data_IF_537842722666
#
_entry.id   IF_537842722666
#
_cell.length_a   1.000
_cell.length_b   1.000
_cell.length_c   1.000
_cell.angle_alpha   90.00
_cell.angle_beta   90.00
_cell.angle_gamma   90.00
#
_symmetry.space_group_name_H-M   'P 1'
#
loop_
_entity.id
_entity.type
_entity.pdbx_description
1 polymer ?
#
# COMPACT_ATOMS: atom_id res chain seq x y z
N UNK A 1 -0.44 15.33 -12.33
CA UNK A 1 -0.14 15.22 -10.69
C UNK A 1 -1.59 14.46 -9.91
N UNK A 2 -2.47 15.64 -9.93
CA UNK A 2 -3.68 15.41 -9.15
C UNK A 2 -4.40 13.93 -8.79
N UNK A 3 -4.27 12.90 -9.79
CA UNK A 3 -4.91 11.63 -9.68
C UNK A 3 -4.63 10.68 -9.00
N UNK A 4 -2.76 10.80 -8.45
CA UNK A 4 -2.02 10.27 -7.20
C UNK A 4 -2.62 10.27 -6.28
N UNK A 5 -2.53 11.15 -5.49
CA UNK A 5 -2.88 10.98 -4.17
C UNK A 5 -4.32 10.40 -3.67
N UNK A 6 -5.50 10.75 -4.68
CA UNK A 6 -6.59 10.05 -4.27
C UNK A 6 -6.29 8.98 -5.08
N UNK A 7 -5.76 8.36 -5.90
CA UNK A 7 -5.93 6.86 -6.00
C UNK A 7 -4.98 5.93 -5.02
N UNK A 8 -4.09 6.47 -4.44
CA UNK A 8 -3.09 5.81 -3.54
C UNK A 8 -4.09 5.87 -1.83
N UNK A 9 -4.79 7.08 -1.46
CA UNK A 9 -5.93 6.79 -0.30
C UNK A 9 -7.07 5.66 -0.39
N UNK A 10 -7.83 6.03 -1.37
CA UNK A 10 -8.77 4.90 -2.09
C UNK A 10 -7.87 3.44 -1.64
N UNK A 11 -7.05 3.14 -2.65
CA UNK A 11 -6.19 1.88 -1.57
C UNK A 11 -5.75 1.29 -0.48
N UNK A 12 -5.30 2.66 0.58
CA UNK A 12 -4.92 2.10 1.86
C UNK A 12 -6.72 1.49 2.56
N UNK A 13 -7.49 2.76 2.37
CA UNK A 13 -9.03 3.04 2.64
C UNK A 13 -9.23 1.59 2.82
N UNK A 14 -9.04 0.86 1.24
CA UNK A 14 -9.73 -0.60 0.78
C UNK A 14 -9.32 -1.82 1.50
N UNK A 15 -7.91 -1.50 1.98
CA UNK A 15 -6.85 -2.71 2.56
C UNK A 15 -7.14 -2.47 3.97
N UNK A 16 -7.78 -1.53 4.39
CA UNK A 16 -7.87 -0.78 6.12
C UNK A 16 -9.03 -1.94 6.37
N UNK A 17 -10.34 -1.74 5.32
CA UNK A 17 -11.44 -1.90 5.50
C UNK A 17 -11.77 -3.31 5.25
N UNK A 18 -10.45 -4.47 4.79
CA UNK A 18 -10.75 -5.89 4.92
C UNK A 18 -11.11 -6.46 6.07
N UNK A 19 -11.71 -7.33 6.31
CA UNK A 19 -12.18 -7.81 7.93
C UNK A 19 -11.19 -8.92 7.75
N UNK A 20 -10.24 -9.07 9.22
CA UNK A 20 -9.02 -9.49 9.36
C UNK A 20 -9.85 -10.24 10.84
N UNK A 21 -9.80 -11.40 11.06
CA UNK A 21 -10.04 -11.95 12.30
C UNK A 21 -9.02 -13.09 12.95
N UNK A 22 -8.41 -12.66 13.82
CA UNK A 22 -8.17 -14.43 14.57
C UNK A 22 -8.25 -14.35 16.00
N UNK A 23 -9.79 -15.53 16.27
CA UNK A 23 -9.96 -16.04 17.25
C UNK A 23 -9.08 -16.53 18.63
N UNK A 24 -8.12 -16.44 17.82
CA UNK A 24 -6.92 -16.94 19.25
C UNK A 24 -6.28 -15.63 19.72
N UNK A 25 -5.69 -14.68 18.39
CA UNK A 25 -5.34 -13.54 18.91
C UNK A 25 -6.57 -12.75 19.76
N UNK A 26 -7.69 -12.58 19.48
CA UNK A 26 -8.88 -11.52 19.98
C UNK A 26 -9.07 -12.56 21.20
N UNK A 27 -8.99 -13.41 21.83
CA UNK A 27 -9.34 -13.97 23.16
C UNK A 27 -7.81 -13.38 23.99
N UNK A 28 -6.70 -13.16 23.72
CA UNK A 28 -5.84 -12.55 23.87
C UNK A 28 -5.51 -11.05 24.18
N UNK A 29 -6.04 -10.43 23.10
CA UNK A 29 -6.16 -8.93 23.39
C UNK A 29 -7.44 -8.19 22.56
N UNK A 30 -8.61 -8.07 23.61
CA UNK A 30 -9.34 -7.24 23.45
C UNK A 30 -9.33 -6.40 22.12
N UNK A 31 -10.04 -5.94 20.96
CA UNK A 31 -9.97 -4.69 20.40
C UNK A 31 -8.78 -4.87 19.57
N UNK A 32 -8.08 -5.94 18.83
CA UNK A 32 -6.71 -6.11 18.42
C UNK A 32 -7.42 -5.51 16.86
N UNK A 33 -6.60 -4.88 16.55
CA UNK A 33 -6.45 -4.23 15.41
C UNK A 33 -5.42 -4.69 14.36
N UNK A 34 -5.82 -5.58 12.79
CA UNK A 34 -4.84 -5.84 12.23
C UNK A 34 -3.98 -4.98 11.01
N UNK A 35 -4.12 -3.52 11.18
CA UNK A 35 -4.14 -2.40 10.58
C UNK A 35 -2.78 -2.41 9.72
N UNK A 36 -1.32 -3.29 10.73
CA UNK A 36 -0.12 -2.99 10.32
C UNK A 36 0.42 -4.24 9.35
N UNK A 37 -0.66 -5.46 9.80
CA UNK A 37 -0.55 -6.63 8.64
C UNK A 37 -1.23 -6.23 7.59
N UNK A 38 -2.41 -5.84 7.45
CA UNK A 38 -3.31 -5.43 6.55
C UNK A 38 -2.37 -4.35 5.70
N UNK A 39 -1.34 -3.10 5.91
CA UNK A 39 -0.38 -2.29 5.31
C UNK A 39 0.70 -3.33 4.43
N UNK A 40 0.92 -4.16 5.18
CA UNK A 40 1.72 -5.21 4.79
C UNK A 40 1.70 -5.88 3.79
N UNK A 41 0.23 -6.38 3.85
CA UNK A 41 -0.23 -7.10 2.62
C UNK A 41 -0.62 -6.35 1.42
N UNK A 42 -1.21 -4.89 1.76
CA UNK A 42 -1.41 -4.07 0.57
C UNK A 42 0.25 -3.88 -0.53
N UNK A 43 1.59 -3.94 0.65
CA UNK A 43 2.76 -3.70 0.23
C UNK A 43 3.01 -4.55 -0.91
N UNK A 44 2.58 -5.68 -0.61
CA UNK A 44 3.02 -7.50 -1.59
C UNK A 44 2.07 -7.29 -2.54
N UNK A 45 0.94 -6.42 -2.61
CA UNK A 45 -0.21 -6.50 -3.56
C UNK A 45 0.41 -6.17 -4.94
N UNK A 46 -0.33 -7.12 -5.98
CA UNK A 46 -0.12 -6.77 -7.37
C UNK A 46 -0.85 -5.48 -7.96
N UNK A 47 -2.32 -5.20 -7.19
CA UNK A 47 -2.99 -3.62 -6.93
C UNK A 47 -2.08 -2.91 -6.91
N UNK A 48 -1.33 -2.53 -5.87
CA UNK A 48 -0.37 -1.66 -5.34
C UNK A 48 0.68 -1.20 -7.11
N UNK A 49 1.57 -2.54 -7.19
CA UNK A 49 2.15 -2.63 -8.13
C UNK A 49 1.72 -1.64 -9.62
N UNK A 50 0.70 -2.24 -9.96
CA UNK A 50 -0.41 -1.95 -10.76
C UNK A 50 -0.41 -0.46 -10.36
N UNK A 51 -0.92 0.00 -9.61
CA UNK A 51 -1.18 1.54 -9.12
C UNK A 51 -0.07 2.21 -9.68
N UNK A 52 1.28 1.73 -9.22
CA UNK A 52 2.49 2.61 -8.93
C UNK A 52 2.59 2.59 -10.77
N UNK A 53 2.87 1.61 -11.46
CA UNK A 53 3.16 1.75 -13.02
C UNK A 53 2.08 2.61 -13.65
N UNK A 54 0.73 2.73 -13.54
CA UNK A 54 -0.05 3.99 -13.91
C UNK A 54 0.23 5.24 -13.65
N UNK A 55 0.56 5.89 -12.47
CA UNK A 55 0.95 6.91 -11.65
C UNK A 55 1.99 7.45 -11.53
N UNK A 56 3.24 6.45 -11.72
CA UNK A 56 4.59 7.00 -11.77
C UNK A 56 4.79 7.25 -13.05
N UNK A 57 5.54 8.23 -13.45
CA UNK A 57 6.12 8.82 -14.90
C UNK A 57 6.95 7.80 -15.53
N UNK A 58 7.96 7.23 -14.40
CA UNK A 58 8.94 6.78 -14.90
C UNK A 58 9.68 5.46 -14.19
N UNK A 59 8.80 4.31 -13.76
CA UNK A 59 8.68 3.61 -12.79
C UNK A 59 9.99 2.60 -12.96
N UNK A 60 10.71 2.74 -14.02
CA UNK A 60 12.30 1.85 -13.69
C UNK A 60 13.20 3.01 -13.22
N UNK A 61 12.75 4.13 -13.65
CA UNK A 61 14.25 4.93 -13.87
C UNK A 61 14.10 5.25 -11.81
N UNK A 62 15.39 5.65 -11.07
CA UNK A 62 15.70 5.70 -9.77
C UNK A 62 16.24 7.22 -9.98
N UNK A 63 15.59 7.98 -8.72
CA UNK A 63 16.49 9.44 -8.29
C UNK A 63 17.80 9.69 -8.78
N UNK A 64 18.90 8.22 -8.27
CA UNK A 64 20.19 8.94 -8.66
C UNK A 64 20.66 8.48 -10.00
N UNK A 65 19.72 8.14 -11.09
CA UNK A 65 19.92 7.85 -12.65
C UNK A 65 19.44 9.35 -13.15
N UNK A 66 18.89 9.70 -12.65
CA UNK A 66 18.72 11.33 -12.85
C UNK A 66 19.64 12.11 -12.45
N UNK A 67 20.03 12.25 -11.51
CA UNK A 67 21.00 12.91 -10.59
C UNK A 67 22.89 12.72 -11.94
N UNK A 68 22.47 11.78 -12.12
CA UNK A 68 24.62 11.23 -12.63
C UNK A 68 24.06 11.21 -14.34
N UNK A 69 23.14 12.03 -14.73
CA UNK A 69 23.25 12.34 -16.22
C UNK A 69 24.22 13.51 -16.29
N UNK A 70 24.89 14.08 -17.21
CA UNK A 70 25.47 14.88 -17.40
C UNK A 70 24.89 16.36 -17.83
#
# INVERSE_FOLDING_TARGET
MEKSPLAVKALVEKYLARDYTNPLAESQIKGIKFDLLKCLDMYHSKELDALTKKVVTHPNQTYMQNIKKP
#
